data_IF_700736056325
#
_entry.id   IF_700736056325
#
_cell.length_a   1.000
_cell.length_b   1.000
_cell.length_c   1.000
_cell.angle_alpha   90.00
_cell.angle_beta   90.00
_cell.angle_gamma   90.00
#
_symmetry.space_group_name_H-M   'P 1'
#
loop_
_entity.id
_entity.type
_entity.pdbx_description
1 polymer ?
#
# COMPACT_ATOMS: atom_id res chain seq x y z
N UNK A 1 -3.45 -13.28 23.67
CA UNK A 1 -3.68 -13.62 22.04
C UNK A 1 -4.50 -12.45 21.38
N UNK A 2 -4.13 -11.75 20.01
CA UNK A 2 -4.77 -10.86 19.50
C UNK A 2 -6.69 -11.52 18.92
N UNK A 3 -6.94 -10.03 19.29
CA UNK A 3 -8.46 -10.51 19.23
C UNK A 3 -8.84 -11.02 17.26
N UNK A 4 -9.78 -11.77 17.26
CA UNK A 4 -10.09 -11.84 15.84
C UNK A 4 -10.69 -10.52 14.84
N UNK A 5 -10.00 -10.35 14.02
CA UNK A 5 -9.65 -9.56 12.61
C UNK A 5 -8.84 -8.17 13.25
N UNK A 6 -7.63 -8.48 14.17
CA UNK A 6 -6.78 -7.45 14.26
C UNK A 6 -5.72 -7.29 13.67
N UNK A 7 -5.33 -6.29 13.14
CA UNK A 7 -4.28 -6.06 12.30
C UNK A 7 -2.71 -6.71 12.65
N UNK A 8 -1.54 -6.80 11.93
CA UNK A 8 -0.85 -7.55 12.43
C UNK A 8 -0.15 -6.25 12.88
N UNK A 9 1.44 -6.70 14.07
CA UNK A 9 1.71 -6.18 14.87
C UNK A 9 2.49 -5.20 13.76
N UNK A 10 3.56 -4.63 14.37
CA UNK A 10 4.91 -3.86 13.44
C UNK A 10 4.27 -3.13 12.09
N UNK A 11 3.19 -3.04 11.74
CA UNK A 11 2.63 -2.06 10.14
C UNK A 11 2.55 -3.09 9.41
N UNK A 12 2.59 -4.26 10.23
CA UNK A 12 2.33 -5.87 8.87
C UNK A 12 3.73 -6.29 8.98
N UNK A 13 5.05 -5.68 9.09
CA UNK A 13 6.12 -5.79 8.68
C UNK A 13 6.66 -7.08 8.98
N UNK A 14 7.36 -8.29 8.40
CA UNK A 14 8.35 -9.16 9.05
C UNK A 14 9.61 -8.69 9.52
N UNK A 15 9.98 -7.91 8.96
CA UNK A 15 11.20 -6.50 8.64
C UNK A 15 11.31 -5.48 8.17
N UNK A 16 11.68 -4.41 8.70
CA UNK A 16 11.64 -3.40 8.18
C UNK A 16 13.02 -2.47 8.05
N UNK A 17 13.69 -1.98 6.54
CA UNK A 17 14.13 -1.31 6.47
C UNK A 17 13.71 -0.39 5.78
N UNK A 18 14.60 1.30 5.95
CA UNK A 18 13.96 2.35 5.43
C UNK A 18 14.47 2.37 3.63
N UNK A 19 13.84 3.11 2.74
CA UNK A 19 14.05 2.85 1.03
C UNK A 19 14.08 4.15 0.78
N UNK A 20 13.99 4.78 -0.46
CA UNK A 20 13.54 5.70 -1.07
C UNK A 20 12.76 5.07 -2.60
N UNK A 21 11.41 5.04 -3.11
CA UNK A 21 11.63 4.78 -4.15
C UNK A 21 11.60 5.77 -5.66
N UNK A 22 12.42 5.29 -6.60
CA UNK A 22 12.92 6.01 -7.87
C UNK A 22 11.73 6.52 -8.84
N UNK A 23 11.66 7.73 -9.58
CA UNK A 23 10.97 8.25 -10.28
C UNK A 23 10.62 6.69 -11.57
N UNK A 24 9.07 6.87 -11.97
CA UNK A 24 8.68 5.65 -13.27
C UNK A 24 8.86 4.42 -12.54
N UNK A 25 9.20 4.06 -11.23
CA UNK A 25 8.65 2.68 -10.51
C UNK A 25 7.06 3.19 -10.49
N UNK A 26 6.31 2.22 -10.44
CA UNK A 26 4.76 2.01 -10.30
C UNK A 26 4.65 1.16 -8.76
N UNK A 27 3.51 1.46 -8.32
CA UNK A 27 2.99 0.97 -7.33
C UNK A 27 1.16 0.72 -7.20
N UNK A 28 0.80 0.01 -6.61
CA UNK A 28 -0.98 0.09 -6.46
C UNK A 28 -0.73 -0.13 -5.03
N UNK A 29 -2.50 -0.16 -4.69
CA UNK A 29 -3.33 -0.66 -3.61
C UNK A 29 -4.71 -0.99 -3.96
N UNK A 30 -5.17 -1.85 -3.21
CA UNK A 30 -6.06 -2.21 -3.01
C UNK A 30 -6.83 -1.26 -1.60
N UNK A 31 -7.81 -0.09 -1.90
CA UNK A 31 -7.68 1.12 -0.82
C UNK A 31 -8.27 2.37 -1.90
N UNK A 32 -8.48 3.35 -0.94
CA UNK A 32 -9.18 5.01 -1.05
C UNK A 32 -10.59 4.11 -0.95
N UNK A 33 -11.65 5.10 -1.66
CA UNK A 33 -12.78 5.24 -1.90
C UNK A 33 -13.40 6.48 -2.35
N UNK A 34 -14.89 6.34 -3.11
CA UNK A 34 -15.48 7.24 -3.60
C UNK A 34 -16.24 8.26 -2.48
N UNK A 35 -16.17 9.38 -2.57
CA UNK A 35 -16.87 10.21 -1.93
C UNK A 35 -17.43 11.32 -2.83
N UNK A 36 -18.77 11.42 -2.81
CA UNK A 36 -19.69 12.45 -3.79
C UNK A 36 -19.18 12.51 -5.13
N UNK A 37 -18.78 11.11 -5.69
CA UNK A 37 -18.32 11.34 -6.97
C UNK A 37 -16.54 11.43 -7.68
N UNK A 38 -16.12 11.95 -5.96
CA UNK A 38 -14.40 12.15 -6.01
C UNK A 38 -13.80 10.70 -5.24
N UNK A 39 -13.07 10.05 -5.99
CA UNK A 39 -11.97 9.29 -5.60
C UNK A 39 -10.93 9.98 -4.58
N UNK A 40 -10.84 9.47 -3.10
CA UNK A 40 -10.03 9.76 -2.22
C UNK A 40 -9.16 8.38 -1.68
N UNK A 41 -7.85 8.98 -1.60
CA UNK A 41 -6.90 7.86 -0.54
C UNK A 41 -6.30 8.56 -0.11
N UNK A 42 -6.44 7.46 1.57
CA UNK A 42 -6.05 8.55 2.63
C UNK A 42 -5.18 7.30 3.07
N UNK A 43 -4.72 6.20 2.84
CA UNK A 43 -4.32 5.10 2.47
C UNK A 43 -2.52 5.46 2.95
N UNK A 44 -1.67 5.02 3.19
CA UNK A 44 -0.28 5.15 3.40
C UNK A 44 0.84 3.90 2.94
N UNK A 45 0.06 2.71 2.50
CA UNK A 45 0.48 1.53 2.63
C UNK A 45 0.40 1.22 0.52
N UNK A 46 1.30 0.29 0.17
CA UNK A 46 1.25 0.31 -1.37
C UNK A 46 2.50 -1.19 -1.49
N UNK A 47 1.88 -1.27 -2.59
CA UNK A 47 2.85 -2.84 -3.05
C UNK A 47 3.05 -2.35 -4.48
N UNK A 48 4.41 -3.29 -4.72
CA UNK A 48 4.69 -3.02 -5.89
C UNK A 48 3.41 -3.45 -7.33
N UNK A 49 3.57 -2.85 -8.25
CA UNK A 49 2.42 -2.84 -9.38
C UNK A 49 2.00 -4.24 -10.02
N UNK A 50 1.30 -4.59 -9.55
CA UNK A 50 1.37 -6.04 -10.47
C UNK A 50 1.33 -7.49 -9.39
N UNK A 51 1.81 -6.94 -7.69
CA UNK A 51 2.34 -7.83 -6.92
C UNK A 51 0.84 -8.80 -6.78
N UNK A 52 0.92 -10.10 -6.82
CA UNK A 52 -0.37 -10.90 -6.39
C UNK A 52 -1.45 -10.08 -5.16
N UNK A 53 -2.37 -10.61 -4.85
CA UNK A 53 -3.51 -10.35 -3.46
C UNK A 53 -2.70 -10.79 -2.43
N UNK A 54 -2.78 -11.74 -2.41
CA UNK A 54 -2.31 -13.30 -1.20
C UNK A 54 -0.90 -13.23 -0.59
N UNK A 55 0.32 -11.54 -1.98
CA UNK A 55 1.10 -11.84 -1.06
C UNK A 55 1.35 -10.54 -0.22
N UNK A 56 0.08 -9.55 -0.20
CA UNK A 56 -0.51 -8.62 0.84
C UNK A 56 -0.85 -8.92 1.81
N UNK A 57 -1.19 -9.86 2.30
CA UNK A 57 -2.00 -10.39 3.63
C UNK A 57 -2.55 -9.22 3.93
N UNK A 58 -4.14 -9.25 3.24
CA UNK A 58 -5.02 -8.08 3.56
C UNK A 58 -6.17 -9.35 3.97
N UNK A 59 -7.44 -8.91 4.37
CA UNK A 59 -8.85 -9.14 4.54
C UNK A 59 -9.29 -10.12 3.10
N UNK A 60 -9.33 -11.13 3.44
CA UNK A 60 -10.38 -11.84 1.88
C UNK A 60 -11.18 -10.37 1.24
N UNK A 61 -12.21 -9.20 2.17
CA UNK A 61 -12.90 -8.51 1.00
C UNK A 61 -12.16 -7.67 0.88
N UNK A 62 -11.03 -7.36 0.96
CA UNK A 62 -10.20 -6.04 0.39
C UNK A 62 -10.11 -6.56 -1.06
N UNK A 63 -9.99 -6.93 -1.67
CA UNK A 63 -10.03 -7.46 -2.81
C UNK A 63 -11.03 -6.29 -3.67
N UNK A 64 -11.98 -6.34 -2.66
CA UNK A 64 -13.21 -5.67 -3.86
C UNK A 64 -13.00 -4.21 -3.30
N UNK A 65 -12.04 -3.63 -2.90
CA UNK A 65 -11.97 -1.96 -2.66
C UNK A 65 -11.12 -1.85 -4.19
N UNK A 66 -11.06 -0.78 -3.96
CA UNK A 66 -10.68 0.16 -5.20
C UNK A 66 -9.56 -0.04 -5.98
N UNK A 67 -9.05 -0.63 -6.92
CA UNK A 67 -7.78 -0.72 -7.09
C UNK A 67 -7.39 0.16 -7.94
N UNK A 68 -5.83 0.90 -7.43
CA UNK A 68 -5.40 1.96 -8.21
C UNK A 68 -3.90 1.89 -8.12
N UNK A 69 -3.23 2.11 -9.21
CA UNK A 69 -1.96 1.73 -9.70
C UNK A 69 -1.27 3.58 -9.57
N UNK A 70 -0.21 3.80 -9.09
CA UNK A 70 0.21 5.28 -8.90
C UNK A 70 1.53 4.79 -9.09
N UNK A 71 2.08 5.92 -10.15
CA UNK A 71 3.39 6.04 -10.45
C UNK A 71 4.37 7.18 -9.37
N UNK A 72 5.62 7.03 -9.37
CA UNK A 72 6.18 7.94 -8.57
C UNK A 72 6.90 8.51 -9.68
N UNK A 73 6.73 10.13 -9.28
CA UNK A 73 7.14 10.81 -10.29
C UNK A 73 8.50 11.84 -9.46
N UNK A 74 9.22 11.69 -8.25
CA UNK A 74 10.91 12.33 -8.03
C UNK A 74 10.85 11.10 -6.72
N UNK A 75 12.11 11.42 -6.58
CA UNK A 75 12.68 9.81 -5.15
C UNK A 75 11.89 10.60 -4.02
N UNK A 76 10.81 9.40 -3.61
CA UNK A 76 9.93 9.43 -2.27
C UNK A 76 10.28 8.40 -1.40
N UNK A 77 10.54 8.65 -0.05
CA UNK A 77 10.79 7.85 1.32
C UNK A 77 10.02 7.17 1.50
N UNK A 78 10.55 6.01 2.09
CA UNK A 78 9.26 4.79 2.34
C UNK A 78 10.29 4.05 3.44
N UNK A 79 9.47 3.13 4.34
CA UNK A 79 9.82 2.19 4.69
C UNK A 79 9.46 0.35 4.33
N UNK A 80 9.89 -0.14 3.96
CA UNK A 80 10.02 -1.29 3.27
C UNK A 80 9.98 -2.57 3.73
N UNK A 81 9.26 -3.62 3.47
CA UNK A 81 10.01 -5.14 3.72
C UNK A 81 8.65 -5.98 3.19
N UNK A 82 8.94 -7.26 3.75
CA UNK A 82 7.99 -8.28 3.43
C UNK A 82 6.80 -8.44 4.15
N UNK A 83 5.55 -8.75 3.89
CA UNK A 83 4.36 -8.43 4.70
C UNK A 83 4.19 -9.45 5.79
N UNK A 84 4.37 -9.42 6.37
CA UNK A 84 3.46 -10.83 7.78
C UNK A 84 2.50 -11.42 6.95
N UNK A 85 2.50 -13.49 7.13
CA UNK A 85 1.64 -13.91 6.79
C UNK A 85 0.02 -13.65 7.62
N UNK A 86 -0.65 -13.27 7.16
CA UNK A 86 -2.16 -12.92 7.85
C UNK A 86 -3.24 -12.66 7.03
N UNK A 87 -4.12 -12.77 8.12
CA UNK A 87 -5.92 -12.99 7.57
C UNK A 87 -5.86 -14.33 6.70
N UNK A 88 -5.32 -15.35 6.85
CA UNK A 88 -5.47 -16.31 6.04
C UNK A 88 -4.38 -16.43 4.89
N UNK A 89 -3.67 -15.54 4.49
CA UNK A 89 -2.86 -15.06 2.87
C UNK A 89 -1.29 -15.63 3.47
N UNK A 90 -0.77 -16.09 2.42
CA UNK A 90 0.78 -16.17 3.02
C UNK A 90 1.39 -15.28 3.08
N UNK A 91 1.40 -14.05 2.51
CA UNK A 91 2.34 -12.71 2.50
C UNK A 91 3.19 -12.83 1.87
N UNK A 92 3.93 -12.37 2.03
CA UNK A 92 5.66 -12.55 2.01
C UNK A 92 5.83 -11.18 0.73
N UNK A 93 5.43 -10.72 0.17
CA UNK A 93 5.12 -9.87 -0.88
C UNK A 93 5.33 -8.40 -0.03
N UNK A 94 6.79 -7.62 -0.71
CA UNK A 94 7.25 -6.64 -0.60
C UNK A 94 5.95 -5.50 -0.66
N UNK A 95 6.20 -4.80 0.93
CA UNK A 95 5.04 -3.60 1.22
C UNK A 95 6.10 -2.49 1.34
N UNK A 96 5.57 -1.45 1.08
CA UNK A 96 6.00 0.14 0.97
C UNK A 96 5.21 1.11 1.93
N UNK A 97 5.27 1.75 3.24
CA UNK A 97 4.73 2.37 3.64
C UNK A 97 5.26 4.08 3.69
N UNK A 98 4.72 4.66 3.20
CA UNK A 98 4.85 6.70 3.23
C UNK A 98 4.44 7.01 4.43
N UNK A 99 4.94 8.28 4.74
CA UNK A 99 5.10 9.38 5.83
C UNK A 99 3.49 9.52 6.00
N UNK A 100 3.21 10.24 4.48
CA UNK A 100 2.22 10.67 4.56
C UNK A 100 1.17 9.85 3.60
N UNK A 101 -0.12 10.37 3.21
CA UNK A 101 -1.24 9.59 2.98
C UNK A 101 -0.97 10.02 1.01
N UNK A 102 -1.56 8.90 0.30
CA UNK A 102 -1.61 8.70 -1.28
C UNK A 102 -2.30 10.27 -1.73
N UNK A 103 -3.42 10.54 -0.92
CA UNK A 103 -3.85 11.60 -1.77
C UNK A 103 -2.82 13.31 -1.42
N UNK A 104 -2.23 13.03 -0.16
CA UNK A 104 -1.57 14.35 0.41
C UNK A 104 -0.13 14.15 -1.00
N UNK A 105 0.39 13.13 -1.11
CA UNK A 105 1.55 12.68 -1.59
C UNK A 105 1.38 12.97 -3.29
N UNK A 106 0.08 12.81 -3.44
CA UNK A 106 -0.01 13.18 -5.33
C UNK A 106 -0.32 14.91 -5.34
N UNK A 107 -0.52 15.63 -4.19
CA UNK A 107 -0.88 16.74 -4.40
C UNK A 107 0.58 17.54 -3.68
N UNK A 108 1.33 16.76 -3.06
CA UNK A 108 3.16 17.34 -3.20
C UNK A 108 3.42 16.51 -4.23
N UNK A 109 2.95 16.10 -5.36
CA UNK A 109 3.53 16.22 -6.18
C UNK A 109 4.97 14.99 -6.49
N UNK A 110 4.80 14.14 -5.24
CA UNK A 110 5.63 12.39 -5.50
C UNK A 110 4.62 11.05 -6.36
N UNK A 111 3.59 11.64 -5.84
CA UNK A 111 2.90 10.41 -7.00
C UNK A 111 1.73 11.12 -8.09
N UNK A 112 1.89 10.03 -8.69
CA UNK A 112 0.49 10.22 -10.05
C UNK A 112 -0.32 9.37 -9.74
N UNK A 113 -1.72 9.45 -9.94
CA UNK A 113 -2.31 8.36 -10.72
C UNK A 113 -2.51 7.70 -11.55
N UNK A 114 -2.42 6.74 -12.12
CA UNK A 114 -2.32 6.12 -13.63
C UNK A 114 -3.97 5.52 -14.22
N UNK A 115 -4.20 5.81 -15.11
CA UNK A 115 -5.37 5.97 -15.73
C UNK A 115 -6.25 4.52 -15.40
#
# INVERSE_FOLDING_TARGET
MMPPGAWPPNGGFVSITRTTLQPGMQVDRYGGRMVNGVFNDKGTYVAQAGAPFEVRALPAGDINRPYTVYEVVKPLPADMGPAIPWFGQPGMGAQYKFTDGIDDLITQGYLKRLP
#
